data_IF_437952571477
#
_entry.id   IF_437952571477
#
_cell.length_a   1.000
_cell.length_b   1.000
_cell.length_c   1.000
_cell.angle_alpha   90.00
_cell.angle_beta   90.00
_cell.angle_gamma   90.00
#
_symmetry.space_group_name_H-M   'P 1'
#
loop_
_entity.id
_entity.type
_entity.pdbx_description
1 polymer ?
#
# COMPACT_ATOMS: atom_id res chain seq x y z
N UNK A 1 9.02 -5.25 0.56
CA UNK A 1 10.09 -4.74 1.41
C UNK A 1 11.74 -5.36 0.87
N UNK A 2 12.54 -4.63 1.16
CA UNK A 2 14.01 -4.59 0.68
C UNK A 2 15.29 -4.75 1.51
N UNK A 3 15.94 -5.98 1.27
CA UNK A 3 16.99 -6.25 2.10
C UNK A 3 18.43 -5.73 1.85
N UNK A 4 19.94 -5.50 2.34
CA UNK A 4 20.51 -4.94 2.79
C UNK A 4 21.39 -5.35 1.09
N UNK A 5 20.66 -5.91 0.29
CA UNK A 5 21.32 -6.54 -0.90
C UNK A 5 20.68 -5.95 -2.00
N UNK A 6 19.50 -4.95 -1.28
CA UNK A 6 18.70 -4.94 -2.72
C UNK A 6 17.43 -5.33 -2.88
N UNK A 7 17.58 -6.85 -2.82
CA UNK A 7 16.63 -8.05 -3.10
C UNK A 7 15.28 -7.18 -2.59
N UNK A 8 14.03 -6.94 -2.91
CA UNK A 8 12.81 -6.97 -3.10
C UNK A 8 11.96 -8.56 -2.72
N UNK A 9 11.12 -8.02 -1.52
CA UNK A 9 10.18 -9.74 -1.04
C UNK A 9 9.01 -8.95 -0.88
N UNK A 10 7.66 -9.86 -0.86
CA UNK A 10 6.86 -9.42 -0.64
C UNK A 10 6.08 -10.32 0.41
N UNK A 11 5.82 -9.61 1.81
CA UNK A 11 5.20 -10.06 2.97
C UNK A 11 3.68 -9.71 3.08
N UNK A 12 2.62 -10.67 3.10
CA UNK A 12 1.10 -10.49 3.18
C UNK A 12 0.99 -10.14 5.10
N UNK A 13 0.34 -9.24 5.18
CA UNK A 13 0.26 -8.99 6.71
C UNK A 13 -0.84 -9.41 6.91
N UNK A 14 -1.02 -10.08 8.29
CA UNK A 14 -2.42 -10.87 8.64
C UNK A 14 -3.52 -9.91 7.76
N UNK A 15 -4.72 -10.75 7.92
CA UNK A 15 -5.98 -10.33 7.14
C UNK A 15 -7.14 -9.43 8.82
N UNK A 16 -7.10 -8.15 7.91
CA UNK A 16 -8.02 -7.65 9.03
C UNK A 16 -9.24 -8.23 9.39
N UNK A 17 -10.04 -7.46 10.39
CA UNK A 17 -11.16 -8.24 10.66
C UNK A 17 -12.27 -6.55 10.46
N UNK A 18 -13.12 -7.55 9.21
CA UNK A 18 -14.40 -6.34 8.97
C UNK A 18 -13.51 -5.35 8.14
N UNK A 19 -13.86 -4.02 8.74
CA UNK A 19 -13.53 -2.77 8.48
C UNK A 19 -11.99 -2.04 9.60
N UNK A 20 -11.23 -3.27 10.17
CA UNK A 20 -10.65 -2.94 10.72
C UNK A 20 -9.13 -3.76 10.06
N UNK A 21 -7.50 -3.27 9.73
CA UNK A 21 -6.34 -4.07 9.55
C UNK A 21 -5.87 -4.12 10.96
N UNK A 22 -5.09 -4.91 10.97
CA UNK A 22 -4.56 -4.96 11.94
C UNK A 22 -2.83 -4.92 11.58
N UNK A 23 -2.50 -3.85 11.32
CA UNK A 23 -0.72 -3.96 10.99
C UNK A 23 0.26 -4.40 11.93
N UNK A 24 0.91 -5.13 11.76
CA UNK A 24 2.35 -5.39 12.27
C UNK A 24 3.04 -4.85 12.77
N UNK A 25 4.01 -4.67 13.86
CA UNK A 25 4.41 -3.30 14.31
C UNK A 25 5.61 -3.31 13.42
N UNK A 26 6.31 -2.24 13.24
CA UNK A 26 7.07 -1.62 11.73
C UNK A 26 8.18 -0.61 12.75
N UNK A 27 8.25 -0.28 13.26
CA UNK A 27 9.52 0.54 13.69
C UNK A 27 10.20 1.20 12.59
N UNK A 28 10.31 2.13 12.52
CA UNK A 28 11.46 2.96 11.45
C UNK A 28 11.23 2.65 10.11
N UNK A 29 9.83 2.18 9.59
CA UNK A 29 9.93 1.50 8.28
C UNK A 29 10.83 0.09 7.84
N UNK A 30 10.17 -0.30 9.11
CA UNK A 30 11.25 -1.59 9.01
C UNK A 30 10.37 -2.79 9.77
N UNK A 31 10.40 -3.93 8.87
CA UNK A 31 10.16 -5.60 9.64
C UNK A 31 11.06 -6.17 9.29
N UNK A 32 11.59 -6.67 10.92
CA UNK A 32 12.26 -8.32 10.31
C UNK A 32 13.93 -7.57 10.19
N UNK A 33 14.57 -6.56 10.19
CA UNK A 33 15.50 -6.04 10.17
C UNK A 33 15.07 -5.65 8.09
N UNK A 34 14.20 -5.40 7.41
CA UNK A 34 14.28 -5.01 6.06
C UNK A 34 13.14 -3.81 6.20
N UNK A 35 13.53 -3.07 5.35
CA UNK A 35 13.15 -1.59 4.80
C UNK A 35 11.65 -2.25 4.04
N UNK A 36 10.61 -1.40 4.60
CA UNK A 36 9.50 -1.65 3.86
C UNK A 36 9.77 -0.34 2.89
N UNK A 37 9.80 -0.59 1.70
CA UNK A 37 9.52 0.42 0.55
C UNK A 37 8.08 0.83 -0.14
N UNK A 38 7.30 -0.21 -0.03
CA UNK A 38 5.86 0.14 0.12
C UNK A 38 5.13 -0.93 0.67
N UNK A 39 4.05 -0.14 1.03
CA UNK A 39 2.72 -1.38 1.58
C UNK A 39 1.58 -1.05 -0.11
N UNK A 40 0.59 -2.30 0.30
CA UNK A 40 -0.66 -2.23 -0.71
C UNK A 40 -1.85 -2.71 -0.09
N UNK A 41 -3.21 -2.43 -0.75
CA UNK A 41 -4.25 -3.31 -0.27
C UNK A 41 -5.03 -3.30 -1.84
N UNK A 42 -6.27 -3.63 -1.83
CA UNK A 42 -6.72 -4.48 -2.45
C UNK A 42 -8.57 -3.50 -1.94
N UNK A 43 -9.31 -2.93 -3.46
CA UNK A 43 -10.79 -2.63 -3.72
C UNK A 43 -11.40 -3.69 -3.68
N UNK A 44 -11.16 -5.07 -3.43
CA UNK A 44 -12.15 -5.76 -4.08
C UNK A 44 -13.69 -6.01 -4.07
N UNK A 45 -14.50 -4.88 -3.92
CA UNK A 45 -15.78 -4.60 -4.14
C UNK A 45 -16.16 -3.80 -5.06
N UNK A 46 -16.23 -4.56 -6.18
CA UNK A 46 -16.84 -3.26 -7.32
C UNK A 46 -17.94 -3.05 -8.08
N UNK A 47 -19.05 -3.74 -7.08
CA UNK A 47 -20.74 -2.70 -7.20
C UNK A 47 -19.92 -1.32 -7.17
N UNK A 48 -20.88 -0.76 -8.41
CA UNK A 48 -20.91 0.62 -8.46
C UNK A 48 -21.36 1.54 -6.90
N UNK A 49 -21.88 1.09 -6.03
CA UNK A 49 -21.95 1.43 -4.51
C UNK A 49 -20.69 1.97 -3.97
N UNK A 50 -19.44 0.63 -4.43
CA UNK A 50 -18.18 0.84 -3.49
C UNK A 50 -16.93 1.89 -3.98
N UNK A 51 -16.68 2.59 -3.15
CA UNK A 51 -15.38 3.62 -4.21
C UNK A 51 -14.23 2.52 -4.01
N UNK A 52 -13.76 3.07 -5.73
CA UNK A 52 -12.74 2.52 -6.12
C UNK A 52 -11.62 3.27 -5.94
N UNK A 53 -11.44 4.09 -5.85
CA UNK A 53 -10.34 5.45 -5.70
C UNK A 53 -10.24 5.41 -4.60
N UNK A 54 -8.75 5.52 -3.70
CA UNK A 54 -8.45 6.17 -2.43
C UNK A 54 -9.41 6.26 -1.56
N UNK A 55 -9.87 6.24 -0.67
CA UNK A 55 -10.88 6.66 0.64
C UNK A 55 -10.01 8.14 1.46
N UNK A 56 -10.65 9.24 2.19
CA UNK A 56 -10.08 9.92 3.16
C UNK A 56 -9.52 9.07 3.95
N UNK A 57 -10.32 7.62 4.79
CA UNK A 57 -9.43 6.86 5.17
C UNK A 57 -8.09 6.28 5.18
N UNK A 58 -8.07 5.90 3.65
CA UNK A 58 -7.03 5.08 2.99
C UNK A 58 -5.45 6.06 3.25
N UNK A 59 -5.91 7.70 2.89
CA UNK A 59 -5.57 8.93 2.98
C UNK A 59 -4.32 9.15 4.57
N UNK A 60 -5.45 9.07 4.59
CA UNK A 60 -4.79 9.65 6.60
C UNK A 60 -4.54 8.70 7.19
N UNK A 61 -4.48 6.94 6.52
CA UNK A 61 -3.96 5.59 7.56
C UNK A 61 -2.29 6.30 7.18
N UNK A 62 -2.35 6.46 5.76
CA UNK A 62 -0.69 6.35 5.42
C UNK A 62 -0.22 7.97 5.72
N UNK A 63 -0.97 8.91 5.82
CA UNK A 63 -0.53 10.13 6.33
C UNK A 63 0.30 10.44 7.76
N UNK A 64 -0.60 9.30 8.12
CA UNK A 64 -0.70 9.71 9.84
C UNK A 64 0.13 8.82 11.00
N UNK A 65 0.64 7.83 9.56
CA UNK A 65 1.52 6.45 10.04
C UNK A 65 2.93 7.54 10.37
N UNK A 66 3.53 7.71 11.52
CA UNK A 66 4.72 8.21 11.73
C UNK A 66 6.15 7.15 11.52
N UNK A 67 6.23 6.28 11.36
CA UNK A 67 6.77 5.15 10.97
C UNK A 67 7.14 4.57 9.63
N UNK A 68 6.15 4.36 8.88
CA UNK A 68 6.02 4.69 7.21
C UNK A 68 6.77 5.90 6.57
N UNK A 69 7.93 6.16 7.15
CA UNK A 69 8.75 7.83 6.56
C UNK A 69 9.74 7.45 6.35
N UNK A 70 10.45 6.45 5.90
CA UNK A 70 11.90 6.18 5.85
C UNK A 70 12.43 6.69 4.53
N UNK A 71 13.74 6.46 4.36
CA UNK A 71 14.10 7.07 2.87
C UNK A 71 13.68 6.51 1.75
N UNK A 72 13.71 4.98 1.99
CA UNK A 72 12.86 4.23 0.80
C UNK A 72 11.34 4.19 0.62
N UNK A 73 10.85 4.71 1.50
CA UNK A 73 9.22 4.17 1.49
C UNK A 73 8.75 5.04 0.13
N UNK A 74 8.17 4.78 -0.54
CA UNK A 74 7.38 5.58 -1.83
C UNK A 74 5.99 5.67 -1.31
N UNK A 75 5.39 4.64 -0.45
CA UNK A 75 3.95 5.02 -0.01
C UNK A 75 2.89 3.31 0.07
N UNK A 76 1.88 3.57 0.03
CA UNK A 76 0.83 2.71 -0.60
C UNK A 76 0.13 2.97 -1.57
N UNK A 77 0.28 1.72 -2.38
CA UNK A 77 -0.59 1.36 -4.00
C UNK A 77 -2.18 1.15 -3.18
N UNK A 78 -3.05 1.89 -3.94
CA UNK A 78 -4.30 1.18 -3.55
C UNK A 78 -4.75 0.15 -4.98
N UNK A 79 -5.38 -1.03 -4.85
CA UNK A 79 -4.65 -2.09 -6.46
C UNK A 79 -6.33 -2.04 -6.18
N UNK A 80 -7.30 -1.14 -7.36
CA UNK A 80 -8.71 -1.09 -7.94
C UNK A 80 -8.75 -2.39 -8.96
N UNK A 81 -9.75 -2.39 -9.33
CA UNK A 81 -10.41 -3.42 -10.45
C UNK A 81 -9.84 -2.51 -11.95
N UNK A 82 -10.06 -1.23 -12.07
CA UNK A 82 -9.87 -1.01 -13.61
C UNK A 82 -8.06 0.44 -13.30
N UNK A 83 -7.94 0.63 -11.95
CA UNK A 83 -6.56 1.72 -11.66
C UNK A 83 -6.18 0.87 -10.77
N UNK A 84 -4.77 1.47 -10.94
CA UNK A 84 -3.64 1.34 -9.37
C UNK A 84 -3.45 2.74 -9.16
N UNK A 85 -3.45 3.22 -7.70
CA UNK A 85 -3.39 4.65 -7.43
C UNK A 85 -1.89 4.17 -6.66
N UNK A 86 -1.32 5.37 -5.80
CA UNK A 86 -0.03 5.15 -5.01
C UNK A 86 -0.81 6.86 -4.52
N UNK A 87 -0.97 6.24 -2.71
CA UNK A 87 -0.84 7.12 -2.09
C UNK A 87 0.62 7.70 -1.11
N UNK A 88 1.07 8.73 -1.56
CA UNK A 88 2.50 9.02 -1.31
C UNK A 88 2.29 9.32 0.06
N UNK A 89 3.18 9.89 0.77
CA UNK A 89 3.46 9.49 2.60
C UNK A 89 3.21 10.74 2.60
N UNK A 90 3.01 11.82 2.11
CA UNK A 90 2.08 12.93 2.54
C UNK A 90 0.46 12.79 2.51
N UNK A 91 0.04 11.50 1.98
CA UNK A 91 -1.13 11.72 1.69
C UNK A 91 -1.68 12.27 0.14
N UNK A 92 -0.85 12.76 -0.44
CA UNK A 92 -1.23 12.72 -2.03
C UNK A 92 -1.34 11.48 -2.70
N UNK A 93 -2.56 11.38 -3.51
CA UNK A 93 -2.46 10.11 -4.46
C UNK A 93 -2.12 10.91 -5.86
N UNK A 94 -1.73 9.68 -6.57
CA UNK A 94 -1.27 9.93 -7.75
C UNK A 94 -1.85 8.71 -8.65
N UNK A 95 -2.35 8.54 -9.41
CA UNK A 95 -2.49 7.48 -10.36
C UNK A 95 -0.97 6.87 -10.96
N UNK A 96 -0.96 5.41 -10.87
CA UNK A 96 -0.23 4.69 -11.59
C UNK A 96 -0.46 4.24 -13.27
N UNK A 97 -1.49 3.63 -13.08
CA UNK A 97 -1.51 3.01 -14.13
C UNK A 97 -3.31 2.36 -14.33
N UNK A 98 -3.93 1.50 -15.41
CA UNK A 98 -4.29 0.59 -15.61
C UNK A 98 -3.96 -0.42 -14.81
N UNK A 99 -4.63 -1.32 -14.37
CA UNK A 99 -4.78 -2.63 -13.53
C UNK A 99 -3.69 -4.03 -14.35
N UNK A 100 -5.07 -3.83 -15.09
CA UNK A 100 -4.43 -4.96 -16.70
C UNK A 100 -3.28 -4.69 -17.05
N UNK A 101 -2.82 -3.50 -17.59
CA UNK A 101 -1.76 -3.04 -17.99
C UNK A 101 -0.10 -2.88 -17.06
N UNK A 102 -0.64 -3.67 -16.21
CA UNK A 102 0.30 -3.77 -15.00
C UNK A 102 0.34 -4.59 -14.36
N UNK A 103 -0.46 -5.40 -14.56
CA UNK A 103 -0.48 -6.90 -13.60
C UNK A 103 -0.69 -7.62 -14.34
N UNK A 104 -0.70 -7.70 -15.93
CA UNK A 104 -1.86 -8.93 -16.48
C UNK A 104 0.30 -9.62 -16.62
N UNK A 105 -0.17 -10.67 -16.98
CA UNK A 105 0.90 -11.65 -17.24
C UNK A 105 1.06 -11.82 -18.45
N UNK A 106 2.26 -12.04 -19.18
CA UNK A 106 2.96 -12.12 -20.35
C UNK A 106 2.67 -13.44 -20.55
#
# INVERSE_FOLDING_TARGET
MQDSQGKVSVVQWPVGEQNSITLPPHPNCTIGGRDIVATFHTHPNTASHYLQEPSETDKRAVQDDLDLKAEFYEGEFVISQAKIYLIAPNGQVNEVGATDDILSEE
#
